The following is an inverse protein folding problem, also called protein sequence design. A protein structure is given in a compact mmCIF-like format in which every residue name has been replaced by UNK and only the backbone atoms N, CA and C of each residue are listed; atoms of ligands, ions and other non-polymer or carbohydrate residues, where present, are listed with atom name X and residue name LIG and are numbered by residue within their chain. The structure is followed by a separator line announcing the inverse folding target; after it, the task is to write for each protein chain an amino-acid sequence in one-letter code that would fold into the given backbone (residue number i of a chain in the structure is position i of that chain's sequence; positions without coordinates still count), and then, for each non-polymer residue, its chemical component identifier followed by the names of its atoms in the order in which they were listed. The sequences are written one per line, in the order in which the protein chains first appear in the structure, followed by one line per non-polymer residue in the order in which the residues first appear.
data_IF_018479318619
#
_entry.id   IF_018479318619
#
_cell.length_a   1.000
_cell.length_b   1.000
_cell.length_c   1.000
_cell.angle_alpha   90.00
_cell.angle_beta   90.00
_cell.angle_gamma   90.00
#
_symmetry.space_group_name_H-M   'P 1'
#
loop_
_entity.id
_entity.type
_entity.pdbx_description
1 polymer ?
#
# COMPACT_ATOMS: atom_id res chain seq x y z
N UNK A 1 -0.71 1.16 2.11
CA UNK A 1 -2.22 1.50 1.32
C UNK A 1 -2.79 1.92 2.63
N UNK A 2 -3.40 1.43 3.97
CA UNK A 2 -3.71 1.97 5.07
C UNK A 2 -3.31 3.46 5.34
N UNK A 3 -2.23 3.74 5.41
CA UNK A 3 -1.38 5.14 5.52
C UNK A 3 -2.34 6.09 4.20
N UNK A 4 -2.49 5.64 3.44
CA UNK A 4 -3.18 6.31 2.35
C UNK A 4 -4.43 6.23 2.12
N UNK A 5 -5.76 5.67 3.46
CA UNK A 5 -6.97 6.19 3.80
C UNK A 5 -7.09 7.10 4.47
N UNK A 6 -8.11 8.23 4.25
CA UNK A 6 -8.23 9.31 4.46
C UNK A 6 -8.57 8.74 6.27
N UNK A 7 -9.70 7.93 6.62
CA UNK A 7 -9.96 7.76 7.82
C UNK A 7 -8.98 6.83 9.00
N UNK A 8 -8.01 6.18 8.24
CA UNK A 8 -7.46 5.31 8.61
C UNK A 8 -6.48 6.05 10.02
N UNK A 9 -5.96 5.35 11.07
CA UNK A 9 -5.53 5.50 12.22
C UNK A 9 -4.04 6.48 11.99
N UNK A 10 -3.46 5.22 10.04
CA UNK A 10 -1.74 5.42 10.58
C UNK A 10 -1.86 6.00 9.48
N UNK A 11 -3.15 6.85 8.80
CA UNK A 11 -2.79 8.39 7.90
C UNK A 11 -2.01 9.09 8.79
N UNK A 12 -0.78 9.33 9.08
CA UNK A 12 -0.07 10.16 10.19
C UNK A 12 0.50 11.71 8.77
N UNK A 13 0.46 11.06 7.72
CA UNK A 13 0.36 12.67 6.71
C UNK A 13 -0.64 13.58 6.60
N UNK A 14 -1.80 13.38 6.89
CA UNK A 14 -3.28 13.95 6.65
C UNK A 14 -3.22 13.81 5.50
N UNK A 15 -3.17 12.44 4.42
CA UNK A 15 -3.62 12.47 3.13
C UNK A 15 -5.01 12.33 2.99
N UNK A 16 -5.45 13.13 1.69
CA UNK A 16 -7.32 12.80 1.30
C UNK A 16 -7.19 12.89 -0.13
N UNK A 17 -7.81 11.82 -0.65
CA UNK A 17 -8.24 11.62 -1.81
C UNK A 17 -9.40 11.05 -1.75
N UNK A 18 -10.28 11.49 -2.20
CA UNK A 18 -11.68 10.62 -2.01
C UNK A 18 -11.49 9.61 -3.13
N UNK A 19 -11.03 9.81 -4.38
CA UNK A 19 -10.84 8.76 -5.23
C UNK A 19 -9.98 7.48 -4.86
N UNK A 20 -8.97 7.71 -4.23
CA UNK A 20 -8.35 6.87 -3.76
C UNK A 20 -8.89 6.01 -1.97
N UNK A 21 -9.66 6.50 -2.02
CA UNK A 21 -10.63 6.27 -0.74
C UNK A 21 -11.77 5.11 -1.11
N UNK A 22 -12.44 5.44 -2.65
CA UNK A 22 -13.04 4.66 -3.31
C UNK A 22 -12.76 3.73 -3.61
N UNK A 23 -11.55 3.30 -4.32
CA UNK A 23 -10.57 2.43 -5.13
C UNK A 23 -10.26 1.31 -3.63
N UNK A 24 -9.67 2.29 -2.67
CA UNK A 24 -9.48 0.94 -1.59
C UNK A 24 -10.71 0.33 -1.03
N UNK A 25 -11.89 1.29 -0.74
CA UNK A 25 -13.26 0.36 -0.47
C UNK A 25 -13.82 -0.73 -1.40
N UNK A 26 -13.51 -0.63 -2.93
CA UNK A 26 -13.80 -1.40 -3.77
C UNK A 26 -12.71 -2.61 -3.70
N UNK A 27 -11.38 -2.45 -3.93
CA UNK A 27 -10.50 -3.45 -3.56
C UNK A 27 -10.72 -4.30 -2.08
N UNK A 28 -11.17 -3.54 -1.29
CA UNK A 28 -11.95 -4.69 0.15
C UNK A 28 -12.90 -5.59 -0.23
N UNK A 29 -13.94 -5.17 -0.78
CA UNK A 29 -14.77 -5.79 -0.94
C UNK A 29 -15.14 -6.83 -2.45
N UNK A 30 -14.27 -7.16 -3.14
CA UNK A 30 -13.69 -7.81 -4.40
C UNK A 30 -13.19 -8.61 -3.97
N UNK A 31 -13.37 -9.97 -4.04
CA UNK A 31 -12.78 -11.08 -3.21
C UNK A 31 -12.17 -11.80 -5.14
N UNK A 32 -12.50 -11.77 -5.95
CA UNK A 32 -11.81 -12.29 -7.32
C UNK A 32 -10.66 -11.49 -7.31
N UNK A 33 -9.40 -12.38 -7.25
CA UNK A 33 -7.98 -11.86 -7.71
C UNK A 33 -7.61 -10.87 -8.12
N UNK A 34 -7.86 -11.27 -9.72
CA UNK A 34 -7.72 -10.52 -10.70
C UNK A 34 -8.32 -9.03 -10.84
N UNK A 35 -9.46 -9.51 -10.66
CA UNK A 35 -10.42 -7.75 -10.75
C UNK A 35 -9.72 -7.33 -9.40
N UNK A 36 -9.48 -7.70 -8.27
CA UNK A 36 -8.82 -6.83 -7.14
C UNK A 36 -7.18 -6.09 -8.20
N UNK A 37 -6.15 -7.04 -8.56
CA UNK A 37 -5.41 -6.36 -9.38
C UNK A 37 -5.20 -5.25 -10.09
N UNK A 38 -6.53 -5.54 -10.58
CA UNK A 38 -6.94 -4.18 -12.07
C UNK A 38 -7.43 -2.83 -10.74
N UNK A 39 -7.99 -3.58 -9.90
CA UNK A 39 -8.19 -2.26 -8.43
C UNK A 39 -7.13 -1.24 -8.26
N UNK A 40 -6.07 -2.16 -7.69
CA UNK A 40 -5.13 -1.77 -6.87
C UNK A 40 -4.29 -1.04 -8.26
N UNK A 41 -4.29 -1.37 -9.72
CA UNK A 41 -3.42 -1.09 -10.19
C UNK A 41 -3.99 0.85 -10.68
N UNK A 42 -5.26 0.91 -10.97
CA UNK A 42 -6.00 2.10 -10.65
C UNK A 42 -5.63 3.31 -9.56
N UNK A 43 -5.59 2.59 -8.43
CA UNK A 43 -5.05 3.29 -7.10
C UNK A 43 -3.77 3.42 -7.22
N UNK A 44 -2.87 2.71 -7.24
CA UNK A 44 -1.31 3.06 -7.55
C UNK A 44 -1.03 4.46 -8.61
N UNK A 45 -2.13 4.30 -9.65
CA UNK A 45 -1.79 5.42 -10.59
C UNK A 45 -2.34 6.58 -9.98
N UNK A 46 -3.30 6.32 -9.27
CA UNK A 46 -3.88 8.17 -8.72
C UNK A 46 -2.84 8.59 -7.83
N UNK A 47 -2.71 7.73 -6.51
CA UNK A 47 -1.36 8.01 -6.23
C UNK A 47 0.00 8.32 -6.83
N UNK A 48 -0.09 7.98 -7.99
CA UNK A 48 1.23 8.49 -8.90
C UNK A 48 0.91 9.82 -9.08
N UNK A 49 -0.54 10.51 -9.71
CA UNK A 49 -0.98 11.26 -9.82
C UNK A 49 -1.01 12.80 -9.08
N UNK A 50 -1.46 12.04 -7.71
CA UNK A 50 -1.18 12.79 -6.61
C UNK A 50 -0.39 12.46 -5.14
N UNK A 51 0.88 12.39 -5.15
CA UNK A 51 1.56 11.83 -4.64
C UNK A 51 1.34 11.97 -2.96
N UNK A 52 1.36 11.58 -2.49
CA UNK A 52 0.79 11.25 -0.61
C UNK A 52 2.52 11.62 -0.02
N UNK A 53 3.57 10.80 -0.44
CA UNK A 53 5.12 10.79 -0.39
C UNK A 53 5.58 11.03 -1.14
N UNK A 54 6.93 11.08 -0.74
CA UNK A 54 8.34 11.07 -1.83
C UNK A 54 8.92 9.42 -1.55
N UNK A 55 8.39 8.61 -2.39
CA UNK A 55 9.43 7.50 -2.59
C UNK A 55 10.81 7.25 -2.48
N UNK A 56 12.03 6.99 -1.51
CA UNK A 56 13.12 7.07 -1.81
C UNK A 56 13.55 5.73 -2.31
N UNK A 57 13.57 4.98 -1.82
CA UNK A 57 14.16 3.64 -1.59
C UNK A 57 12.89 2.35 -1.59
N UNK A 58 13.31 1.11 -2.28
CA UNK A 58 12.83 0.09 -1.78
C UNK A 58 14.28 -0.73 -1.10
N UNK A 59 13.65 -0.73 -0.10
CA UNK A 59 15.10 -1.06 0.91
C UNK A 59 14.56 -2.80 1.41
N UNK A 60 15.99 -3.41 0.66
CA UNK A 60 16.12 -4.79 0.62
C UNK A 60 16.15 -4.96 2.32
N UNK A 61 15.37 -6.26 2.98
CA UNK A 61 15.86 -6.39 4.11
C UNK A 61 17.31 -7.47 4.07
N UNK A 62 18.40 -6.82 4.76
CA UNK A 62 19.56 -7.85 4.89
C UNK A 62 19.67 -8.13 6.48
N UNK A 63 19.46 -9.67 6.37
CA UNK A 63 19.46 -9.95 7.85
C UNK A 63 20.68 -11.17 7.98
N UNK A 64 21.11 -10.99 9.16
CA UNK A 64 22.78 -11.52 9.46
C UNK A 64 22.08 -12.77 10.86
N UNK A 65 22.36 -13.90 10.31
CA UNK A 65 22.05 -14.96 11.51
C UNK A 65 23.03 -15.59 11.67
N UNK A 66 23.29 -16.55 13.13
CA UNK A 66 24.68 -17.28 13.87
C UNK A 66 24.04 -18.59 12.47
N UNK A 67 25.13 -19.37 12.09
CA UNK A 67 24.86 -20.34 11.39
C UNK A 67 24.34 -22.03 12.04
N UNK A 68 23.81 -21.55 13.54
CA UNK A 68 23.79 -22.67 14.38
C UNK A 68 21.56 -22.70 14.00
N UNK A 69 21.35 -21.27 13.79
CA UNK A 69 20.11 -21.14 13.80
C UNK A 69 19.27 -21.85 12.73
N UNK A 70 18.09 -22.57 13.10
CA UNK A 70 17.82 -23.82 11.96
C UNK A 70 16.30 -23.25 11.84
N UNK A 71 15.54 -23.65 10.58
CA UNK A 71 14.26 -22.58 10.63
C UNK A 71 13.89 -21.49 10.34
N UNK A 72 14.88 -20.40 9.84
CA UNK A 72 14.41 -19.18 9.58
C UNK A 72 13.86 -19.25 8.18
#
# INVERSE_FOLDING_TARGET
MEEFISTSKRNYDGYYNQKVDELAKQALETLDIEKRKEIYKKLYQELSEAPPVIFLNNSKMVSTHHARIQGL
#
